data_IF_248737387906
#
_entry.id   IF_248737387906
#
_cell.length_a   1.000
_cell.length_b   1.000
_cell.length_c   1.000
_cell.angle_alpha   90.00
_cell.angle_beta   90.00
_cell.angle_gamma   90.00
#
_symmetry.space_group_name_H-M   'P 1'
#
loop_
_entity.id
_entity.type
_entity.pdbx_description
1 polymer ?
#
# COMPACT_ATOMS: atom_id res chain seq x y z
N UNK A 1 -4.84 6.81 53.80
CA UNK A 1 -3.99 6.23 52.90
C UNK A 1 -4.04 6.04 51.58
N UNK A 2 -4.03 6.76 50.90
CA UNK A 2 -4.15 7.60 49.64
C UNK A 2 -2.42 7.71 48.91
N UNK A 3 -1.79 7.93 49.35
CA UNK A 3 -0.26 8.45 49.05
C UNK A 3 0.13 7.80 48.29
N UNK A 4 0.41 6.11 48.21
CA UNK A 4 0.99 5.24 47.55
C UNK A 4 0.15 5.04 46.12
N UNK A 5 -1.06 5.57 46.08
CA UNK A 5 -2.01 5.30 44.90
C UNK A 5 -1.37 6.33 43.77
N UNK A 6 -1.47 7.56 44.45
CA UNK A 6 -0.62 8.92 43.21
C UNK A 6 0.30 8.07 42.61
N UNK A 7 1.48 7.77 42.93
CA UNK A 7 2.85 7.57 42.00
C UNK A 7 2.16 6.34 41.25
N UNK A 8 1.25 5.30 41.29
CA UNK A 8 0.87 4.20 40.76
C UNK A 8 0.04 4.91 39.72
N UNK A 9 -1.09 5.86 39.97
CA UNK A 9 -1.65 5.94 38.48
C UNK A 9 -1.00 6.73 37.95
N UNK A 10 0.07 7.83 38.19
CA UNK A 10 1.17 9.03 37.50
C UNK A 10 1.60 7.38 36.62
N UNK A 11 2.11 6.28 37.13
CA UNK A 11 3.18 5.58 36.23
C UNK A 11 2.01 4.78 35.36
N UNK A 12 0.92 4.43 35.84
CA UNK A 12 -0.20 3.85 34.62
C UNK A 12 -0.43 4.70 33.16
N UNK A 13 -0.95 5.78 33.87
CA UNK A 13 -0.52 7.17 32.54
C UNK A 13 0.14 7.55 32.08
N UNK A 14 1.74 7.38 32.21
CA UNK A 14 2.85 7.63 31.20
C UNK A 14 3.53 6.14 30.65
N UNK A 15 3.08 4.72 31.27
CA UNK A 15 3.29 3.36 30.45
C UNK A 15 2.24 3.22 29.76
N UNK A 16 1.39 3.11 29.93
CA UNK A 16 0.11 2.58 29.40
C UNK A 16 0.19 3.61 27.77
N UNK A 17 0.21 4.77 27.76
CA UNK A 17 0.20 5.27 26.57
C UNK A 17 1.59 5.61 25.55
N UNK A 18 2.64 4.99 26.38
CA UNK A 18 3.84 4.87 25.96
C UNK A 18 3.92 3.23 25.21
N UNK A 19 3.06 2.31 26.03
CA UNK A 19 3.55 0.96 25.48
C UNK A 19 2.50 1.01 24.43
N UNK A 20 1.02 1.17 24.13
CA UNK A 20 0.37 1.66 23.02
C UNK A 20 0.72 2.25 22.29
N UNK A 21 1.30 3.01 22.24
CA UNK A 21 2.35 4.11 21.46
C UNK A 21 3.20 3.26 20.09
N UNK A 22 4.35 2.33 21.06
CA UNK A 22 4.56 1.55 21.04
C UNK A 22 4.66 -0.51 20.05
N UNK A 23 3.14 0.02 20.61
CA UNK A 23 2.83 -1.66 20.08
C UNK A 23 2.27 -1.56 18.82
N UNK A 24 1.33 0.10 19.21
CA UNK A 24 0.54 0.35 17.62
C UNK A 24 1.75 0.59 16.59
N UNK A 25 2.44 1.22 16.84
CA UNK A 25 4.07 1.42 16.10
C UNK A 25 4.25 0.25 15.32
N UNK A 26 4.73 -0.65 16.31
CA UNK A 26 5.60 -2.49 15.70
C UNK A 26 3.96 -2.91 14.76
N UNK A 27 2.94 -2.60 14.98
CA UNK A 27 1.95 -3.22 13.47
C UNK A 27 1.94 -2.34 12.20
N UNK A 28 2.27 -0.74 12.88
CA UNK A 28 2.08 -0.01 11.48
C UNK A 28 3.58 0.14 10.86
N UNK A 29 4.81 -0.26 11.19
CA UNK A 29 6.20 -0.62 11.17
C UNK A 29 6.62 -1.78 10.44
N UNK A 30 5.99 -2.56 11.38
CA UNK A 30 5.96 -4.63 10.68
C UNK A 30 5.79 -4.33 9.32
N UNK A 31 4.25 -3.65 8.74
CA UNK A 31 3.58 -3.73 7.63
C UNK A 31 3.47 -2.17 6.69
N UNK A 32 4.13 -0.79 7.38
CA UNK A 32 4.02 -0.07 6.61
C UNK A 32 5.36 0.72 6.72
N UNK A 33 6.48 1.09 7.60
CA UNK A 33 7.45 1.37 7.26
C UNK A 33 8.19 0.89 6.25
N UNK A 34 7.09 -0.15 5.10
CA UNK A 34 7.87 -0.66 4.02
C UNK A 34 6.88 0.62 3.34
N UNK A 35 5.55 0.76 3.59
CA UNK A 35 4.59 2.10 2.90
C UNK A 35 4.61 3.20 2.66
N UNK A 36 5.78 4.08 3.77
CA UNK A 36 6.25 5.26 3.46
C UNK A 36 7.55 5.19 2.51
N UNK A 37 8.00 4.26 2.17
CA UNK A 37 9.09 4.02 1.02
C UNK A 37 8.51 3.63 0.00
N UNK A 38 6.78 2.95 0.06
CA UNK A 38 6.16 2.51 -1.10
C UNK A 38 5.30 3.04 -2.11
N UNK A 39 5.57 4.40 -2.00
CA UNK A 39 5.21 5.42 -2.41
C UNK A 39 4.90 5.58 -3.88
N UNK A 40 6.37 5.37 -3.99
CA UNK A 40 7.27 5.23 -5.60
C UNK A 40 6.74 3.49 -5.88
N UNK A 41 6.65 2.95 -5.05
CA UNK A 41 6.75 1.09 -5.19
C UNK A 41 5.30 0.76 -6.23
N UNK A 42 4.34 1.24 -5.27
CA UNK A 42 2.87 0.50 -5.83
C UNK A 42 2.96 1.47 -7.09
N UNK A 43 3.13 2.85 -7.22
CA UNK A 43 3.27 3.40 -8.20
C UNK A 43 3.67 3.01 -9.30
N UNK A 44 4.97 2.43 -9.30
CA UNK A 44 5.96 1.70 -10.32
C UNK A 44 5.28 0.43 -11.05
N UNK A 45 4.65 -0.30 -9.48
CA UNK A 45 4.02 -1.73 -9.77
C UNK A 45 2.87 -1.65 -10.74
N UNK A 46 1.83 -0.47 -10.51
CA UNK A 46 0.97 -0.20 -11.53
C UNK A 46 1.59 0.98 -12.89
N UNK A 47 2.18 1.20 -12.82
CA UNK A 47 3.14 1.43 -14.28
C UNK A 47 3.91 0.21 -15.07
N UNK A 48 4.16 -0.75 -14.05
CA UNK A 48 4.44 -1.70 -15.24
C UNK A 48 3.60 -2.85 -15.40
N UNK A 49 2.44 -2.76 -14.59
CA UNK A 49 1.27 -3.35 -15.20
C UNK A 49 0.73 -2.66 -16.41
N UNK A 50 0.45 -1.37 -16.21
CA UNK A 50 -0.05 -0.63 -17.59
C UNK A 50 1.04 -1.01 -18.69
N UNK A 51 2.22 -0.81 -18.57
CA UNK A 51 2.85 -1.29 -19.65
C UNK A 51 2.67 -2.57 -20.48
N UNK A 52 2.47 -3.82 -19.39
CA UNK A 52 2.45 -5.09 -19.97
C UNK A 52 0.83 -4.98 -20.34
N UNK A 53 0.30 -4.29 -20.22
CA UNK A 53 -1.06 -4.63 -20.82
C UNK A 53 -1.05 -3.83 -22.30
N UNK A 54 -0.86 -2.62 -22.56
CA UNK A 54 -0.74 -1.90 -23.55
C UNK A 54 0.20 -2.48 -24.60
N UNK A 55 1.72 -3.53 -23.83
CA UNK A 55 2.59 -4.30 -25.09
C UNK A 55 1.16 -5.64 -25.71
N UNK A 56 0.30 -5.99 -24.88
CA UNK A 56 -0.89 -6.93 -25.06
C UNK A 56 -1.68 -6.54 -25.94
N UNK A 57 -2.22 -5.62 -25.96
CA UNK A 57 -3.07 -4.50 -26.77
C UNK A 57 -2.28 -4.64 -28.26
N UNK A 58 -1.53 -3.85 -27.92
CA UNK A 58 -0.21 -3.73 -29.79
C UNK A 58 -0.13 -5.10 -30.36
N UNK A 59 -0.45 -6.05 -29.49
CA UNK A 59 0.02 -7.87 -29.55
C UNK A 59 -1.31 -7.99 -30.82
N UNK A 60 -2.45 -7.93 -29.68
CA UNK A 60 -3.80 -8.21 -30.39
C UNK A 60 -4.37 -7.35 -31.42
N UNK A 61 -4.51 -6.22 -31.59
CA UNK A 61 -4.12 -5.19 -32.63
C UNK A 61 -3.92 -5.79 -33.69
N UNK A 62 -2.58 -6.24 -33.55
CA UNK A 62 -1.51 -6.70 -34.62
C UNK A 62 -2.37 -7.83 -35.39
N UNK A 63 -2.64 -9.01 -34.34
CA UNK A 63 -3.57 -9.94 -35.09
C UNK A 63 -4.97 -9.65 -35.27
N UNK A 64 -5.28 -8.88 -34.75
CA UNK A 64 -6.81 -8.75 -35.11
C UNK A 64 -6.71 -7.81 -36.99
N UNK A 65 -5.91 -6.84 -36.67
CA UNK A 65 -5.44 -6.46 -38.34
C UNK A 65 -5.17 -7.43 -39.32
N UNK A 66 -4.63 -8.26 -39.04
CA UNK A 66 -3.81 -9.46 -39.69
C UNK A 66 -5.14 -10.71 -39.96
N UNK A 67 -5.96 -10.75 -39.04
CA UNK A 67 -7.43 -11.95 -39.19
C UNK A 67 -8.32 -11.40 -39.96
N UNK A 68 -8.62 -9.66 -39.23
CA UNK A 68 -10.09 -9.20 -39.69
C UNK A 68 -9.39 -7.45 -39.97
N UNK A 69 -8.80 -7.23 -41.30
CA UNK A 69 -8.69 -6.16 -41.91
C UNK A 69 -9.33 -4.87 -41.76
N UNK A 70 -10.39 -4.68 -41.31
CA UNK A 70 -11.57 -3.95 -40.89
C UNK A 70 -12.08 -3.54 -40.21
N UNK A 71 -11.72 -4.38 -39.13
CA UNK A 71 -12.70 -4.00 -37.47
C UNK A 71 -13.07 -2.89 -36.71
N UNK A 72 -11.77 -2.29 -36.85
CA UNK A 72 -11.95 -0.61 -36.62
C UNK A 72 -13.15 0.61 -37.38
N UNK A 73 -13.53 -0.30 -38.69
CA UNK A 73 -14.50 0.92 -39.05
C UNK A 73 -16.03 0.28 -38.32
N UNK A 74 -16.16 -0.94 -37.10
CA UNK A 74 -17.13 -1.16 -36.91
C UNK A 74 -17.52 -0.60 -35.50
N UNK A 75 -17.37 0.07 -34.99
CA UNK A 75 -17.09 1.41 -33.75
C UNK A 75 -18.27 2.65 -34.51
#
# INVERSE_FOLDING_TARGET
MAWIEAPLIVFLVIVVPVWLFLHYRSKRTGDGEQEAVNGDGEVAELWQTARRMEERIRTLERILDADTPSWRGRI
#
